data_IF_684325998322
#
_entry.id   IF_684325998322
#
_cell.length_a   1.000
_cell.length_b   1.000
_cell.length_c   1.000
_cell.angle_alpha   90.00
_cell.angle_beta   90.00
_cell.angle_gamma   90.00
#
_symmetry.space_group_name_H-M   'P 1'
#
loop_
_entity.id
_entity.type
_entity.pdbx_description
1 polymer ?
#
# COMPACT_ATOMS: atom_id res chain seq x y z
N UNK A 1 -30.76 -11.31 -8.17
CA UNK A 1 -29.95 -10.07 -8.82
C UNK A 1 -29.09 -11.37 -9.99
N UNK A 2 -29.35 -9.95 -10.97
CA UNK A 2 -28.76 -10.44 -12.51
C UNK A 2 -27.81 -9.65 -12.42
N UNK A 3 -26.47 -9.94 -12.63
CA UNK A 3 -25.48 -9.69 -13.20
C UNK A 3 -25.20 -9.55 -14.84
N UNK A 4 -25.03 -8.32 -15.45
CA UNK A 4 -24.90 -8.01 -17.21
C UNK A 4 -23.73 -6.94 -16.98
N UNK A 5 -22.93 -7.69 -18.48
CA UNK A 5 -21.58 -6.65 -18.41
C UNK A 5 -21.94 -6.36 -20.37
N UNK A 6 -21.78 -5.22 -19.92
CA UNK A 6 -21.79 -4.36 -21.77
C UNK A 6 -20.16 -3.91 -21.62
N UNK A 7 -20.03 -3.99 -22.72
CA UNK A 7 -19.19 -3.81 -23.60
C UNK A 7 -19.42 -2.70 -24.41
N UNK A 8 -18.61 -1.51 -24.46
CA UNK A 8 -18.41 -0.74 -25.25
C UNK A 8 -17.00 -0.24 -25.32
N UNK A 9 -16.72 0.15 -26.57
CA UNK A 9 -15.59 0.82 -27.38
C UNK A 9 -15.21 2.54 -26.88
N UNK A 10 -16.12 3.27 -26.75
CA UNK A 10 -16.38 4.47 -26.25
C UNK A 10 -15.88 4.42 -25.00
N UNK A 11 -16.33 3.64 -24.32
CA UNK A 11 -16.08 3.98 -22.43
C UNK A 11 -14.55 3.98 -22.36
N UNK A 12 -14.47 5.59 -21.56
CA UNK A 12 -12.83 5.54 -20.99
C UNK A 12 -12.60 5.21 -20.07
N UNK A 13 -13.65 5.62 -19.09
CA UNK A 13 -13.63 4.40 -17.86
C UNK A 13 -14.48 3.95 -17.35
N UNK A 14 -14.24 2.46 -16.69
CA UNK A 14 -15.13 1.38 -16.27
C UNK A 14 -15.96 2.32 -15.11
N UNK A 15 -17.54 1.90 -15.70
CA UNK A 15 -18.15 1.95 -14.30
C UNK A 15 -19.36 0.96 -14.38
N UNK A 16 -19.77 1.16 -13.09
CA UNK A 16 -21.02 0.12 -12.30
C UNK A 16 -22.37 0.88 -12.39
N UNK A 17 -23.07 0.51 -13.38
CA UNK A 17 -24.78 1.14 -13.04
C UNK A 17 -25.91 -0.05 -12.37
N UNK A 18 -26.25 0.50 -11.28
CA UNK A 18 -27.10 -0.16 -10.54
C UNK A 18 -29.08 -0.22 -11.31
N UNK A 19 -29.26 -0.62 -11.94
CA UNK A 19 -30.59 -0.67 -12.64
C UNK A 19 -31.72 -1.50 -10.92
N UNK A 20 -32.87 -0.63 -10.18
CA UNK A 20 -33.12 -1.06 -9.23
C UNK A 20 -34.56 -0.04 -8.76
N UNK A 21 -35.60 -0.27 -8.41
CA UNK A 21 -36.88 0.18 -7.94
C UNK A 21 -36.92 1.31 -7.30
N UNK A 22 -35.56 0.47 -6.20
CA UNK A 22 -35.53 1.44 -4.26
C UNK A 22 -34.19 1.33 -4.04
N UNK A 23 -33.69 2.19 -3.28
CA UNK A 23 -32.42 1.40 -2.41
C UNK A 23 -32.98 0.20 -1.14
N UNK A 24 -32.17 -0.51 -1.38
CA UNK A 24 -32.63 -1.59 -0.17
C UNK A 24 -31.16 -1.77 0.59
N UNK A 25 -31.62 -2.49 1.44
CA UNK A 25 -30.46 -2.66 2.26
C UNK A 25 -29.02 -3.78 1.54
N UNK A 26 -29.44 -4.26 0.56
CA UNK A 26 -28.49 -5.16 -0.43
C UNK A 26 -28.01 -4.12 -1.30
N UNK A 27 -28.54 -2.75 -1.55
CA UNK A 27 -28.09 -2.31 -2.57
C UNK A 27 -27.26 -1.33 -2.18
N UNK A 28 -27.49 -0.91 -0.38
CA UNK A 28 -26.50 -0.23 -0.31
C UNK A 28 -25.04 -1.27 0.52
N UNK A 29 -25.14 -2.37 0.72
CA UNK A 29 -24.15 -3.29 0.55
C UNK A 29 -23.30 -3.30 -0.30
N UNK A 30 -23.68 -3.24 -1.41
CA UNK A 30 -23.26 -2.92 -2.38
C UNK A 30 -22.10 -2.02 -3.03
N UNK A 31 -22.97 -0.70 -3.05
CA UNK A 31 -22.18 0.23 -3.24
C UNK A 31 -21.38 -0.04 -2.35
N UNK A 32 -21.30 0.01 -0.79
CA UNK A 32 -19.98 0.27 -0.55
C UNK A 32 -19.28 -1.03 -0.07
N UNK A 33 -19.42 -2.00 -0.74
CA UNK A 33 -18.14 -2.74 -1.42
C UNK A 33 -17.95 -2.51 -2.62
N UNK A 34 -18.52 -1.58 -3.71
CA UNK A 34 -17.52 -0.94 -4.66
C UNK A 34 -16.86 -0.04 -4.61
N UNK A 35 -17.16 0.50 -3.34
CA UNK A 35 -17.16 2.03 -2.53
C UNK A 35 -16.13 2.45 -1.93
N UNK A 36 -15.11 0.74 -1.38
CA UNK A 36 -14.49 0.86 -0.10
C UNK A 36 -13.44 1.53 -0.25
N UNK A 37 -14.08 2.51 0.56
CA UNK A 37 -12.68 3.67 0.87
C UNK A 37 -12.02 2.69 2.05
N UNK A 38 -10.41 2.60 1.26
CA UNK A 38 -9.71 2.01 2.59
C UNK A 38 -9.87 3.69 3.69
N UNK A 39 -9.69 3.01 5.12
CA UNK A 39 -9.59 4.08 5.41
C UNK A 39 -8.07 4.91 5.25
N UNK A 40 -8.78 6.48 5.38
CA UNK A 40 -7.47 7.48 4.81
C UNK A 40 -6.29 7.94 5.35
N UNK A 41 -6.41 7.25 7.29
CA UNK A 41 -5.54 7.48 8.18
C UNK A 41 -4.88 6.12 8.13
N UNK A 42 -4.06 5.98 8.89
CA UNK A 42 -3.07 4.87 9.23
C UNK A 42 -2.65 5.19 10.93
N UNK A 43 -3.51 4.30 11.78
CA UNK A 43 -3.62 3.97 12.96
C UNK A 43 -2.55 3.00 13.26
N UNK A 44 -1.21 3.60 14.40
CA UNK A 44 -0.31 2.61 14.56
C UNK A 44 -0.77 3.12 16.19
N UNK A 45 -0.42 1.76 16.48
CA UNK A 45 -0.35 1.11 18.28
C UNK A 45 1.00 0.93 18.54
N UNK A 46 1.20 1.41 20.13
CA UNK A 46 2.71 1.75 20.36
C UNK A 46 2.23 1.64 22.32
N UNK A 47 2.76 1.16 23.06
CA UNK A 47 2.66 1.02 24.30
C UNK A 47 0.77 1.31 24.85
N UNK A 48 -0.44 0.50 24.18
CA UNK A 48 -1.39 0.71 24.72
C UNK A 48 -2.05 1.87 23.94
N UNK A 49 -1.43 2.89 23.18
CA UNK A 49 -2.04 4.27 22.90
C UNK A 49 -1.97 3.79 21.06
N UNK A 50 -2.98 4.29 20.54
CA UNK A 50 -3.39 4.47 19.73
C UNK A 50 -3.04 5.65 18.95
N UNK A 51 -2.11 5.75 17.82
CA UNK A 51 -1.80 7.00 17.22
C UNK A 51 -2.34 7.18 15.74
N UNK A 52 -2.41 8.16 15.07
CA UNK A 52 -2.66 8.44 13.56
C UNK A 52 -0.94 9.04 13.10
N UNK A 53 -0.92 7.82 12.36
CA UNK A 53 0.95 8.26 11.24
C UNK A 53 0.10 8.95 10.08
N UNK A 54 1.06 10.14 9.80
CA UNK A 54 1.02 10.93 8.80
C UNK A 54 2.27 9.73 7.86
N UNK A 55 1.55 9.30 6.51
CA UNK A 55 2.65 9.18 5.48
C UNK A 55 3.88 9.59 5.29
N UNK A 56 4.30 11.13 5.38
CA UNK A 56 5.63 11.66 5.58
C UNK A 56 6.33 11.39 6.26
N UNK A 57 5.90 10.71 7.59
CA UNK A 57 6.58 10.45 9.00
C UNK A 57 7.03 8.79 9.03
N UNK A 58 6.40 8.17 7.96
CA UNK A 58 6.88 6.92 7.98
C UNK A 58 8.23 6.44 7.06
N UNK A 59 8.84 5.20 7.40
CA UNK A 59 9.94 5.30 6.39
C UNK A 59 10.08 3.85 6.07
N UNK A 60 9.05 2.74 6.56
CA UNK A 60 9.24 1.49 6.09
C UNK A 60 7.91 0.86 7.18
N UNK A 61 7.11 -0.06 5.98
CA UNK A 61 6.38 -0.96 6.58
C UNK A 61 6.66 -2.40 6.55
N UNK A 62 6.38 -3.17 7.38
CA UNK A 62 7.30 -4.71 7.11
C UNK A 62 6.56 -5.64 7.81
N UNK A 63 6.03 -6.89 7.40
CA UNK A 63 4.99 -8.23 8.18
C UNK A 63 6.30 -8.84 8.90
N UNK A 64 6.28 -9.47 9.87
CA UNK A 64 7.07 -10.25 10.54
C UNK A 64 6.16 -11.02 11.57
N UNK A 65 5.83 -12.65 11.91
CA UNK A 65 5.21 -13.48 12.74
C UNK A 65 4.09 -13.20 12.40
N UNK A 66 3.28 -13.07 11.29
CA UNK A 66 1.61 -12.89 11.52
C UNK A 66 1.54 -11.15 11.68
N UNK A 67 2.53 -10.23 12.22
CA UNK A 67 1.98 -8.89 12.20
C UNK A 67 2.53 -7.92 11.09
N UNK A 68 2.08 -6.92 11.23
CA UNK A 68 2.34 -5.74 10.62
C UNK A 68 3.04 -4.84 11.60
N UNK A 69 4.56 -3.74 11.21
CA UNK A 69 4.70 -3.11 11.80
C UNK A 69 4.99 -2.16 10.46
N UNK A 70 4.99 -0.60 11.22
CA UNK A 70 5.58 0.55 10.70
C UNK A 70 6.53 1.34 11.56
N UNK A 71 7.51 1.89 10.83
CA UNK A 71 8.47 2.10 11.76
C UNK A 71 8.34 3.95 11.39
N UNK A 72 8.39 4.63 12.54
CA UNK A 72 7.58 6.30 11.75
C UNK A 72 8.37 6.82 13.32
N UNK A 73 8.70 8.51 13.34
CA UNK A 73 8.78 8.89 14.65
C UNK A 73 10.04 8.08 15.58
N UNK A 74 10.65 7.80 14.72
CA UNK A 74 11.97 6.75 16.27
C UNK A 74 11.37 5.65 16.72
N UNK A 75 9.69 4.81 16.46
CA UNK A 75 9.32 4.08 16.99
C UNK A 75 8.99 3.00 16.32
N UNK A 76 8.60 1.87 16.36
CA UNK A 76 7.72 0.82 15.33
C UNK A 76 6.14 0.82 16.24
N UNK A 77 5.82 0.88 15.37
CA UNK A 77 4.40 0.72 15.48
C UNK A 77 3.47 -0.37 15.19
N UNK A 78 2.50 -1.27 15.59
CA UNK A 78 1.74 -2.01 15.35
C UNK A 78 0.63 -1.74 14.33
N UNK A 79 0.29 -2.21 13.17
CA UNK A 79 -0.71 -1.92 12.27
C UNK A 79 -1.52 -3.04 12.28
N UNK A 80 -2.96 -2.63 12.12
CA UNK A 80 -3.95 -3.95 12.34
C UNK A 80 -3.96 -4.10 10.86
N UNK A 81 -3.63 -3.39 9.52
CA UNK A 81 -4.20 -3.76 8.30
C UNK A 81 -2.59 -4.58 7.73
N UNK A 82 -3.51 -5.25 6.72
CA UNK A 82 -2.24 -6.10 5.78
C UNK A 82 -1.43 -5.10 5.05
N UNK A 83 -0.49 -6.04 5.05
CA UNK A 83 0.33 -5.33 3.67
C UNK A 83 -0.03 -4.99 2.35
N UNK A 84 -0.77 -5.63 1.79
CA UNK A 84 -1.79 -5.62 0.68
C UNK A 84 -2.59 -4.16 0.67
N UNK A 85 -3.19 -3.86 1.69
CA UNK A 85 -4.14 -3.28 2.06
C UNK A 85 -3.04 -1.54 2.46
N UNK A 86 -2.14 -1.93 2.83
CA UNK A 86 -1.27 -0.57 2.84
C UNK A 86 -0.85 -0.17 1.96
N UNK A 87 -0.14 -0.96 0.91
CA UNK A 87 0.28 -0.87 -0.48
C UNK A 87 -0.63 -0.14 -1.21
N UNK A 88 -1.81 -0.74 -1.87
CA UNK A 88 -2.86 0.03 -2.19
C UNK A 88 -3.37 1.74 -1.79
N UNK A 89 -3.09 1.94 -0.49
CA UNK A 89 -3.19 2.84 0.07
C UNK A 89 -2.67 3.80 0.00
N UNK A 90 -1.13 3.78 0.30
CA UNK A 90 -0.08 4.72 -0.12
C UNK A 90 0.52 4.39 -0.94
N UNK A 91 0.25 3.95 -2.02
CA UNK A 91 1.21 3.82 -3.66
C UNK A 91 0.98 5.44 -4.10
N UNK A 92 -0.15 6.14 -3.99
CA UNK A 92 0.00 7.63 -3.96
C UNK A 92 1.08 8.43 -2.91
N UNK A 93 1.28 7.86 -2.29
CA UNK A 93 1.84 8.49 -1.21
C UNK A 93 3.73 8.97 -1.26
N UNK A 94 3.67 7.59 -2.70
CA UNK A 94 4.94 7.68 -2.65
C UNK A 94 5.78 6.28 -2.11
N UNK A 95 5.06 5.16 -1.40
CA UNK A 95 5.29 3.93 -1.21
C UNK A 95 5.33 2.62 -2.39
N UNK A 96 6.50 1.86 -2.28
CA UNK A 96 6.56 0.89 -3.26
C UNK A 96 7.10 -0.46 -2.33
N UNK A 97 6.41 -1.36 -2.98
CA UNK A 97 6.88 -2.98 -2.59
C UNK A 97 8.17 -3.73 -3.17
N UNK A 98 9.06 -4.22 -2.01
CA UNK A 98 9.80 -4.35 -2.27
C UNK A 98 10.51 -5.54 -1.91
N UNK A 99 9.45 -6.39 -1.25
CA UNK A 99 9.12 -7.67 -1.22
C UNK A 99 8.18 -8.08 -0.94
N UNK A 100 7.51 -9.47 -0.62
CA UNK A 100 6.61 -10.15 -0.02
C UNK A 100 6.11 -9.55 1.34
N UNK A 101 7.43 -8.89 2.27
CA UNK A 101 7.24 -8.91 3.56
C UNK A 101 7.50 -7.36 3.87
N UNK A 102 7.93 -6.31 3.02
CA UNK A 102 8.12 -5.09 3.12
C UNK A 102 7.76 -3.66 1.64
N UNK A 103 7.68 -3.01 2.25
CA UNK A 103 7.07 -1.54 1.77
C UNK A 103 8.05 -0.44 1.81
N UNK A 104 8.43 0.30 1.42
CA UNK A 104 9.05 1.02 1.74
C UNK A 104 8.76 2.82 1.31
N UNK A 105 8.95 3.64 2.25
CA UNK A 105 8.47 5.46 1.45
C UNK A 105 9.85 5.63 0.69
N UNK A 106 9.54 5.85 -0.56
CA UNK A 106 10.42 6.83 -1.98
C UNK A 106 11.30 7.93 -0.86
N UNK A 107 10.48 8.62 -0.86
CA UNK A 107 11.08 10.28 -0.24
C UNK A 107 11.98 9.96 1.19
N UNK A 108 11.70 8.46 1.74
CA UNK A 108 12.23 8.78 3.07
C UNK A 108 14.13 6.95 2.10
N UNK A 109 13.89 7.51 1.42
CA UNK A 109 15.61 6.58 0.37
C UNK A 109 16.62 7.82 0.17
N UNK A 110 17.80 7.49 0.93
CA UNK A 110 18.67 8.02 1.04
C UNK A 110 19.32 7.00 -0.78
N UNK A 111 19.56 6.14 -0.97
CA UNK A 111 20.11 5.50 -1.85
C UNK A 111 19.81 4.24 -2.20
N UNK A 112 19.76 3.93 -3.59
CA UNK A 112 20.03 2.32 -4.52
C UNK A 112 21.46 2.02 -4.74
N UNK A 113 21.60 0.75 -3.87
CA UNK A 113 22.77 0.23 -4.57
C UNK A 113 22.44 -0.39 -5.34
N UNK A 114 23.08 -0.28 -6.95
CA UNK A 114 22.52 -0.94 -8.13
C UNK A 114 23.87 -2.04 -8.63
N UNK A 115 25.54 -1.51 -7.67
CA UNK A 115 26.43 -2.42 -7.79
C UNK A 115 26.00 -4.39 -7.82
N UNK A 116 25.21 -4.53 -6.81
CA UNK A 116 24.99 -6.17 -6.45
C UNK A 116 24.81 -6.63 -7.44
N UNK A 117 25.09 -8.07 -7.83
CA UNK A 117 24.60 -8.74 -8.95
C UNK A 117 23.54 -9.86 -8.18
N UNK A 118 22.17 -9.70 -8.81
CA UNK A 118 20.93 -10.06 -8.56
C UNK A 118 19.73 -9.64 -7.59
N UNK A 119 20.51 -8.30 -7.35
CA UNK A 119 19.73 -8.10 -5.85
C UNK A 119 20.07 -5.89 -5.92
N UNK A 120 18.91 -5.52 -5.45
CA UNK A 120 19.28 -4.23 -5.17
C UNK A 120 19.09 -3.68 -3.34
N UNK A 121 20.05 -3.38 -3.31
CA UNK A 121 20.39 -2.61 -1.31
C UNK A 121 20.15 -1.26 -1.50
N UNK A 122 19.20 -1.30 -0.50
CA UNK A 122 18.41 0.41 0.03
C UNK A 122 19.00 0.64 0.79
N UNK A 123 18.92 1.85 1.31
CA UNK A 123 19.27 2.47 2.03
C UNK A 123 18.67 3.70 2.59
N UNK A 124 18.13 3.69 4.12
CA UNK A 124 16.78 4.58 4.12
C UNK A 124 17.42 5.59 5.20
N UNK A 125 16.77 6.75 5.41
CA UNK A 125 17.12 7.71 5.91
C UNK A 125 17.67 7.91 7.15
N UNK A 126 16.91 6.63 8.05
CA UNK A 126 17.41 6.59 9.41
C UNK A 126 18.55 5.56 9.52
N UNK A 127 19.84 5.67 8.79
CA UNK A 127 20.43 4.13 8.18
C UNK A 127 20.04 2.98 8.27
N UNK A 128 19.13 2.56 8.18
CA UNK A 128 18.81 1.02 7.57
C UNK A 128 18.73 1.02 6.61
N UNK A 129 19.34 -0.43 6.16
CA UNK A 129 19.56 -0.97 4.62
C UNK A 129 18.39 -1.88 4.74
N UNK A 130 18.14 -2.24 3.65
CA UNK A 130 17.24 -3.64 3.24
C UNK A 130 17.70 -4.13 2.05
N UNK A 131 16.74 -5.50 1.16
CA UNK A 131 16.70 -5.27 -0.17
C UNK A 131 15.76 -5.69 -0.68
N UNK A 132 15.74 -5.15 -2.35
CA UNK A 132 14.71 -5.73 -3.18
C UNK A 132 14.69 -7.35 -3.73
N UNK A 133 14.21 -8.01 -3.56
CA UNK A 133 13.82 -9.13 -3.73
C UNK A 133 13.70 -9.03 -4.84
N UNK A 134 13.98 -10.64 -5.70
CA UNK A 134 14.60 -10.43 -6.97
C UNK A 134 13.09 -10.20 -8.22
N UNK A 135 11.70 -10.75 -7.75
CA UNK A 135 10.56 -10.66 -7.61
C UNK A 135 10.09 -9.17 -8.24
N UNK A 136 10.47 -8.12 -7.41
CA UNK A 136 10.21 -6.78 -7.28
C UNK A 136 11.21 -5.85 -8.06
N UNK A 137 12.80 -6.26 -8.33
CA UNK A 137 13.71 -6.13 -8.86
C UNK A 137 12.96 -5.27 -10.25
N UNK A 138 12.44 -5.66 -11.46
CA UNK A 138 11.64 -5.05 -12.14
C UNK A 138 11.25 -3.65 -12.53
N UNK A 139 10.31 -3.77 -11.25
CA UNK A 139 9.77 -2.77 -11.06
C UNK A 139 9.76 -1.76 -10.21
N UNK A 140 11.26 -1.96 -9.29
CA UNK A 140 11.72 -0.88 -8.65
C UNK A 140 12.49 -0.30 -9.92
N UNK A 141 13.07 -0.75 -10.82
CA UNK A 141 14.19 0.19 -11.78
C UNK A 141 13.03 0.88 -12.89
N UNK A 142 11.90 0.43 -13.01
CA UNK A 142 10.85 1.07 -13.78
C UNK A 142 10.58 2.02 -12.82
N UNK A 143 10.23 1.96 -11.43
CA UNK A 143 10.06 3.64 -10.93
C UNK A 143 10.92 4.57 -10.98
N UNK A 144 12.21 3.97 -10.49
CA UNK A 144 13.63 4.53 -10.71
C UNK A 144 14.00 5.25 -11.97
N UNK A 145 13.23 4.75 -13.21
CA UNK A 145 13.46 5.07 -14.47
C UNK A 145 14.56 4.50 -15.09
N UNK A 146 14.84 3.44 -14.63
CA UNK A 146 15.99 2.66 -15.21
C UNK A 146 15.63 1.48 -16.26
#
# INVERSE_FOLDING_TARGET
MQVEIKIDDNCIEPKVIIVTDKVTDEINDILNALSSKTPEVITGFYNDLAEILSPEDIIRIYAEGGKTFAFANKKEYIIRQRLYELEEQLTKHGFVRISNSEIINLKKVRNFDLSLSGTICVTLSDGTTTYVSRRYISRIKQVLGL
#
